data_IF_113500962040
#
_entry.id   IF_113500962040
#
_cell.length_a   1.000
_cell.length_b   1.000
_cell.length_c   1.000
_cell.angle_alpha   90.00
_cell.angle_beta   90.00
_cell.angle_gamma   90.00
#
_symmetry.space_group_name_H-M   'P 1'
#
loop_
_entity.id
_entity.type
_entity.pdbx_description
1 polymer ?
#
# COMPACT_ATOMS: atom_id res chain seq x y z
N UNK A 1 -44.46 -60.73 -60.53
CA UNK A 1 -43.35 -61.72 -60.51
C UNK A 1 -43.46 -63.16 -59.73
N UNK A 2 -43.05 -64.01 -60.80
CA UNK A 2 -43.73 -65.40 -60.02
C UNK A 2 -42.11 -66.24 -59.62
N UNK A 3 -41.96 -64.83 -59.24
CA UNK A 3 -40.20 -65.52 -58.62
C UNK A 3 -40.22 -65.48 -57.03
N UNK A 4 -41.18 -65.73 -56.39
CA UNK A 4 -41.19 -65.93 -54.84
C UNK A 4 -40.63 -64.78 -54.08
N UNK A 5 -40.20 -63.25 -54.66
CA UNK A 5 -39.69 -62.34 -53.80
C UNK A 5 -41.11 -61.87 -53.03
N UNK A 6 -40.50 -61.41 -51.67
CA UNK A 6 -41.54 -61.14 -51.17
C UNK A 6 -41.41 -59.32 -50.88
N UNK A 7 -41.80 -58.60 -51.33
CA UNK A 7 -41.85 -56.77 -51.40
C UNK A 7 -42.47 -56.42 -50.00
N UNK A 8 -42.16 -55.08 -49.42
CA UNK A 8 -42.76 -54.52 -48.51
C UNK A 8 -43.15 -53.25 -49.01
N UNK A 9 -44.04 -52.87 -48.72
CA UNK A 9 -44.56 -51.23 -49.37
C UNK A 9 -45.35 -50.84 -48.11
N UNK A 10 -45.51 -49.88 -48.24
CA UNK A 10 -46.25 -48.98 -47.30
C UNK A 10 -47.21 -48.47 -47.87
N UNK A 11 -48.66 -48.53 -47.54
CA UNK A 11 -49.51 -47.83 -47.74
C UNK A 11 -49.90 -46.68 -47.18
N UNK A 12 -49.84 -45.66 -48.82
CA UNK A 12 -50.31 -44.49 -48.08
C UNK A 12 -51.78 -43.82 -47.22
N UNK A 13 -52.17 -43.23 -46.49
CA UNK A 13 -53.34 -42.92 -45.55
C UNK A 13 -54.88 -42.54 -46.24
N UNK A 14 -54.42 -42.86 -47.82
CA UNK A 14 -55.54 -42.67 -48.80
C UNK A 14 -56.29 -44.23 -48.56
N UNK A 15 -57.64 -44.15 -48.40
CA UNK A 15 -58.08 -45.41 -48.72
C UNK A 15 -58.78 -45.47 -50.22
N UNK A 16 -57.68 -46.61 -50.55
CA UNK A 16 -57.67 -47.05 -52.30
C UNK A 16 -58.46 -48.45 -52.15
N UNK A 17 -60.35 -48.28 -52.04
CA UNK A 17 -60.64 -49.52 -51.92
C UNK A 17 -60.53 -50.39 -52.72
N UNK A 18 -60.06 -49.86 -54.01
CA UNK A 18 -60.11 -50.82 -55.30
C UNK A 18 -58.73 -51.77 -55.33
N UNK A 19 -57.71 -51.12 -54.52
CA UNK A 19 -56.38 -51.49 -54.83
C UNK A 19 -56.59 -53.39 -53.99
N UNK A 20 -57.20 -53.43 -52.89
CA UNK A 20 -57.43 -54.53 -52.25
C UNK A 20 -58.28 -55.49 -52.95
N UNK A 21 -59.30 -54.78 -53.19
CA UNK A 21 -60.19 -55.96 -54.38
C UNK A 21 -59.25 -56.37 -55.57
N UNK A 22 -58.41 -55.86 -56.24
CA UNK A 22 -57.57 -55.55 -57.21
C UNK A 22 -56.16 -57.01 -56.93
N UNK A 23 -55.71 -56.39 -55.98
CA UNK A 23 -54.98 -57.80 -55.08
C UNK A 23 -55.41 -58.97 -54.88
N UNK A 24 -56.40 -59.08 -53.91
CA UNK A 24 -57.33 -60.36 -53.54
C UNK A 24 -57.51 -61.08 -55.42
N UNK A 25 -58.31 -60.46 -56.63
CA UNK A 25 -58.66 -61.04 -57.64
C UNK A 25 -57.08 -61.65 -58.41
N UNK A 26 -56.46 -61.57 -58.20
CA UNK A 26 -54.80 -61.45 -58.46
C UNK A 26 -53.86 -62.84 -57.41
N UNK A 27 -54.78 -63.18 -56.78
CA UNK A 27 -54.63 -64.20 -55.78
C UNK A 27 -52.81 -63.82 -55.46
N UNK A 28 -52.67 -62.37 -54.89
CA UNK A 28 -52.03 -62.47 -54.23
C UNK A 28 -51.68 -62.30 -52.53
N UNK A 29 -50.85 -63.17 -52.24
CA UNK A 29 -51.33 -63.42 -50.79
C UNK A 29 -50.63 -62.16 -50.23
N UNK A 30 -51.54 -61.35 -49.24
CA UNK A 30 -51.12 -60.07 -48.30
C UNK A 30 -51.04 -60.82 -46.86
N UNK A 31 -50.02 -60.02 -45.93
CA UNK A 31 -49.41 -60.24 -44.84
C UNK A 31 -49.44 -58.58 -44.64
N UNK A 32 -50.50 -58.60 -43.76
CA UNK A 32 -50.75 -57.13 -42.49
C UNK A 32 -49.72 -57.26 -41.68
N UNK A 33 -48.84 -56.38 -41.40
CA UNK A 33 -48.01 -56.49 -40.17
C UNK A 33 -48.55 -55.39 -39.49
N UNK A 34 -48.85 -55.16 -38.20
CA UNK A 34 -49.91 -54.00 -37.35
C UNK A 34 -48.59 -53.12 -37.22
N UNK A 35 -49.07 -51.67 -37.27
CA UNK A 35 -47.93 -50.67 -36.72
C UNK A 35 -47.75 -50.70 -35.26
N UNK A 36 -46.41 -50.76 -35.09
CA UNK A 36 -45.84 -50.26 -33.92
C UNK A 36 -46.06 -49.30 -33.41
N UNK A 37 -47.29 -49.48 -32.42
CA UNK A 37 -47.55 -48.25 -31.42
C UNK A 37 -46.42 -47.86 -30.47
N UNK A 38 -45.94 -46.79 -30.89
CA UNK A 38 -44.66 -46.54 -29.60
C UNK A 38 -45.47 -46.34 -28.62
N UNK A 39 -44.11 -46.77 -27.59
CA UNK A 39 -45.44 -46.24 -26.04
C UNK A 39 -45.86 -45.20 -25.65
N UNK A 40 -46.77 -44.88 -25.14
CA UNK A 40 -46.84 -43.31 -24.41
C UNK A 40 -46.02 -42.89 -23.91
N UNK A 41 -45.15 -43.82 -23.12
CA UNK A 41 -44.35 -42.81 -22.58
C UNK A 41 -42.81 -42.26 -23.50
N UNK A 42 -42.70 -43.11 -24.54
CA UNK A 42 -41.90 -42.70 -25.43
C UNK A 42 -42.72 -41.44 -26.45
N UNK A 43 -43.47 -40.85 -26.46
CA UNK A 43 -44.00 -39.86 -27.03
C UNK A 43 -44.14 -38.65 -26.07
N UNK A 44 -44.44 -38.91 -24.79
CA UNK A 44 -44.34 -37.71 -23.70
C UNK A 44 -42.94 -37.64 -23.88
N UNK A 45 -41.86 -38.24 -23.41
CA UNK A 45 -40.08 -38.10 -23.35
C UNK A 45 -40.05 -37.52 -24.25
N UNK A 46 -40.45 -37.79 -25.66
CA UNK A 46 -39.76 -36.75 -27.20
C UNK A 46 -40.83 -35.93 -26.88
N UNK A 47 -42.08 -35.59 -26.45
CA UNK A 47 -42.87 -34.01 -26.92
C UNK A 47 -42.39 -32.88 -25.72
N UNK A 48 -41.89 -33.70 -24.64
CA UNK A 48 -41.57 -32.82 -23.45
C UNK A 48 -40.02 -32.77 -23.15
N UNK A 49 -38.83 -33.29 -23.86
CA UNK A 49 -37.78 -33.41 -24.07
C UNK A 49 -37.07 -31.68 -24.36
N UNK A 50 -37.47 -31.19 -25.47
CA UNK A 50 -37.06 -29.98 -25.80
C UNK A 50 -37.68 -28.67 -24.41
N UNK A 51 -38.80 -29.08 -23.90
CA UNK A 51 -38.96 -28.03 -22.81
C UNK A 51 -38.73 -28.46 -21.74
N UNK A 52 -38.23 -29.53 -21.25
CA UNK A 52 -37.41 -29.96 -20.43
C UNK A 52 -35.39 -29.72 -20.35
N UNK A 53 -35.18 -29.15 -21.75
CA UNK A 53 -34.28 -29.13 -22.11
C UNK A 53 -33.93 -27.31 -22.25
N UNK A 54 -34.92 -26.67 -22.72
CA UNK A 54 -35.63 -25.27 -22.52
C UNK A 54 -34.79 -25.31 -21.35
N UNK A 55 -35.40 -25.58 -19.36
CA UNK A 55 -36.46 -25.24 -18.65
C UNK A 55 -34.16 -25.66 -17.78
N UNK A 56 -33.90 -26.61 -18.23
CA UNK A 56 -32.36 -27.00 -17.91
C UNK A 56 -31.38 -25.69 -18.07
N UNK A 57 -31.29 -25.79 -19.42
CA UNK A 57 -30.63 -24.15 -19.96
C UNK A 57 -30.78 -23.32 -19.06
N UNK A 58 -31.91 -22.67 -19.36
CA UNK A 58 -32.62 -21.59 -18.18
C UNK A 58 -31.95 -21.82 -16.70
N UNK A 59 -32.38 -23.12 -16.07
CA UNK A 59 -31.64 -23.31 -14.65
C UNK A 59 -30.44 -23.51 -14.50
N UNK A 60 -29.67 -23.78 -15.47
CA UNK A 60 -27.79 -23.55 -15.69
C UNK A 60 -27.53 -21.90 -15.77
N UNK A 61 -28.71 -21.28 -16.72
CA UNK A 61 -28.21 -19.57 -16.87
C UNK A 61 -28.18 -18.68 -15.52
N UNK A 62 -29.50 -19.55 -14.67
CA UNK A 62 -29.84 -18.46 -13.62
C UNK A 62 -28.48 -18.92 -12.09
N UNK A 63 -28.23 -20.02 -12.46
CA UNK A 63 -27.11 -20.61 -11.42
C UNK A 63 -26.02 -19.39 -11.95
N UNK A 64 -25.60 -19.58 -13.37
CA UNK A 64 -24.27 -19.13 -13.46
C UNK A 64 -24.52 -17.19 -13.39
N UNK A 65 -25.76 -17.11 -13.45
CA UNK A 65 -25.86 -15.05 -13.22
C UNK A 65 -26.15 -15.19 -11.63
N UNK A 66 -26.82 -15.93 -10.80
CA UNK A 66 -26.63 -15.93 -9.58
C UNK A 66 -25.13 -16.04 -8.96
N UNK A 67 -24.54 -16.81 -9.58
CA UNK A 67 -22.60 -16.97 -9.10
C UNK A 67 -22.09 -15.85 -10.05
N UNK A 68 -22.46 -14.80 -10.63
CA UNK A 68 -21.85 -13.75 -10.82
C UNK A 68 -22.16 -12.64 -10.23
N UNK A 69 -23.39 -12.63 -9.84
CA UNK A 69 -23.77 -11.78 -8.99
C UNK A 69 -23.46 -11.07 -7.38
N UNK A 70 -22.55 -12.22 -6.85
CA UNK A 70 -21.20 -12.01 -5.87
C UNK A 70 -20.58 -11.42 -5.89
N UNK A 71 -19.77 -11.72 -7.77
CA UNK A 71 -18.62 -10.09 -7.45
C UNK A 71 -18.96 -8.97 -8.26
N UNK A 72 -20.15 -8.83 -8.82
CA UNK A 72 -20.75 -7.26 -8.35
C UNK A 72 -20.68 -6.38 -7.60
N UNK A 73 -21.08 -7.28 -6.20
CA UNK A 73 -21.12 -6.48 -5.24
C UNK A 73 -19.91 -6.77 -4.04
N UNK A 74 -19.32 -7.11 -4.66
CA UNK A 74 -18.33 -7.01 -4.16
C UNK A 74 -17.33 -5.64 -4.43
N UNK A 75 -17.75 -4.96 -5.33
CA UNK A 75 -16.41 -3.89 -5.73
C UNK A 75 -16.63 -2.74 -4.26
N UNK A 76 -18.11 -2.61 -3.85
CA UNK A 76 -18.12 -1.49 -2.86
C UNK A 76 -17.51 -1.96 -1.55
N UNK A 77 -16.85 -3.02 -1.40
CA UNK A 77 -16.26 -4.06 0.17
C UNK A 77 -15.01 -3.20 0.06
N UNK A 78 -14.46 -3.01 1.33
CA UNK A 78 -13.63 -2.08 1.70
C UNK A 78 -11.89 -3.09 1.71
N UNK A 79 -11.30 -2.32 0.74
CA UNK A 79 -9.35 -3.24 0.67
C UNK A 79 -9.19 -3.05 2.30
N UNK A 80 -9.31 -2.15 3.46
CA UNK A 80 -8.79 -2.27 4.65
C UNK A 80 -8.07 -3.45 4.51
N UNK A 81 -7.00 -3.56 5.43
CA UNK A 81 -6.34 -5.53 5.95
C UNK A 81 -7.00 -4.63 7.69
N UNK A 82 -7.64 -5.72 7.72
CA UNK A 82 -7.39 -5.85 9.71
C UNK A 82 -6.54 -7.03 9.99
N UNK A 83 -5.65 -6.16 10.77
CA UNK A 83 -4.36 -6.87 12.08
C UNK A 83 -4.98 -7.10 13.18
N UNK A 84 -5.06 -8.37 13.56
CA UNK A 84 -5.71 -8.89 14.72
C UNK A 84 -4.31 -8.47 15.86
N UNK A 85 -4.67 -8.32 17.10
CA UNK A 85 -3.93 -8.31 18.47
C UNK A 85 -2.55 -8.87 18.43
N UNK A 86 -2.69 -10.58 17.91
CA UNK A 86 -1.53 -11.25 17.57
C UNK A 86 -1.05 -11.06 16.60
N UNK A 87 -1.12 -10.30 15.68
CA UNK A 87 -0.59 -10.16 14.33
C UNK A 87 0.31 -9.22 14.41
N UNK A 88 0.13 -8.11 15.50
CA UNK A 88 1.03 -6.60 15.74
C UNK A 88 1.79 -7.22 16.76
N UNK A 89 3.38 -7.16 16.30
CA UNK A 89 4.13 -7.50 17.36
C UNK A 89 5.19 -6.20 17.71
N UNK A 90 4.89 -5.16 17.23
CA UNK A 90 5.43 -3.70 17.14
C UNK A 90 4.96 -3.02 18.51
N UNK A 91 5.71 -2.64 19.08
CA UNK A 91 5.81 -2.04 20.15
C UNK A 91 6.27 -0.67 20.26
N UNK A 92 6.28 0.11 21.23
CA UNK A 92 6.84 1.59 21.03
C UNK A 92 8.68 1.41 21.39
N UNK A 93 8.97 0.31 21.48
CA UNK A 93 10.64 0.10 21.71
C UNK A 93 11.03 -0.48 20.20
N UNK A 94 10.31 -0.63 19.43
CA UNK A 94 10.64 -0.76 18.17
C UNK A 94 10.45 0.69 17.16
N UNK A 95 10.03 1.74 17.76
CA UNK A 95 9.90 3.12 17.29
C UNK A 95 10.93 3.82 18.02
N UNK A 96 11.69 4.77 17.13
CA UNK A 96 13.07 5.41 18.03
C UNK A 96 12.84 6.73 16.94
N UNK A 97 13.38 7.78 17.91
CA UNK A 97 13.76 9.22 17.62
C UNK A 97 12.78 9.78 16.94
N UNK A 98 11.71 10.01 17.70
CA UNK A 98 10.27 10.98 17.94
C UNK A 98 9.67 10.45 19.23
N UNK A 99 10.81 10.92 20.07
CA UNK A 99 9.89 10.54 21.53
C UNK A 99 9.35 11.62 21.77
N UNK A 100 8.93 13.14 21.34
CA UNK A 100 7.74 13.55 22.01
C UNK A 100 6.46 13.42 20.90
N UNK A 101 6.99 12.86 19.62
CA UNK A 101 5.42 12.32 19.17
C UNK A 101 4.55 11.40 20.05
N UNK A 102 6.00 10.02 20.57
CA UNK A 102 5.39 9.06 21.84
C UNK A 102 4.59 9.24 22.55
N UNK A 103 5.30 10.38 23.11
CA UNK A 103 4.58 11.51 24.45
C UNK A 103 3.09 11.60 24.16
N UNK A 104 3.10 12.37 23.10
CA UNK A 104 2.08 12.98 22.37
C UNK A 104 0.78 11.90 22.53
N UNK A 105 1.01 10.85 21.58
CA UNK A 105 0.27 9.82 21.50
C UNK A 105 0.35 8.75 22.62
N UNK A 106 0.66 8.67 23.54
CA UNK A 106 0.44 8.07 25.14
C UNK A 106 -0.83 8.07 25.35
N UNK A 107 -1.60 9.30 25.55
CA UNK A 107 -2.56 9.69 26.06
C UNK A 107 -3.64 8.32 25.25
N UNK A 108 -3.17 8.37 24.05
CA UNK A 108 -3.53 7.46 22.97
C UNK A 108 -4.35 6.37 23.35
N UNK A 109 -3.27 5.78 23.73
CA UNK A 109 -3.00 4.18 24.65
C UNK A 109 -3.75 4.44 25.42
N UNK A 110 -3.27 5.06 26.44
CA UNK A 110 -4.16 4.94 27.90
C UNK A 110 -5.51 4.79 27.72
N UNK A 111 -5.70 5.88 26.98
CA UNK A 111 -7.65 5.56 26.08
C UNK A 111 -7.88 3.96 25.63
N UNK A 112 -7.32 3.88 25.08
CA UNK A 112 -7.87 2.67 23.80
C UNK A 112 -7.26 1.15 25.03
N UNK A 113 -6.53 1.43 26.16
CA UNK A 113 -6.37 0.41 27.05
C UNK A 113 -7.84 0.79 28.02
N UNK A 114 -8.19 1.51 28.29
CA UNK A 114 -8.97 2.31 29.89
C UNK A 114 -9.93 3.04 28.98
N UNK A 115 -11.10 3.16 28.47
CA UNK A 115 -11.73 3.80 27.90
C UNK A 115 -12.80 4.26 29.13
N UNK A 116 -13.13 3.51 30.07
CA UNK A 116 -13.87 4.40 30.88
C UNK A 116 -13.45 5.20 32.07
N UNK A 117 -11.79 5.01 32.06
CA UNK A 117 -11.31 5.86 32.83
C UNK A 117 -11.78 7.06 32.66
N UNK A 118 -11.43 7.57 30.87
CA UNK A 118 -11.88 8.69 30.51
C UNK A 118 -12.63 9.28 30.82
N UNK A 119 -14.08 8.46 30.68
CA UNK A 119 -15.22 8.68 30.58
C UNK A 119 -16.06 9.26 31.81
N UNK A 120 -15.48 8.72 33.02
CA UNK A 120 -15.88 8.60 34.13
C UNK A 120 -15.43 10.36 34.60
N UNK A 121 -14.46 10.73 34.28
CA UNK A 121 -13.95 12.71 34.39
C UNK A 121 -14.56 13.40 33.50
N UNK A 122 -15.30 12.96 32.46
CA UNK A 122 -16.20 13.90 31.69
C UNK A 122 -14.59 13.99 30.32
N UNK A 123 -13.71 13.23 30.44
CA UNK A 123 -12.78 13.48 29.29
C UNK A 123 -13.18 13.37 28.32
N UNK A 124 -13.07 14.42 27.12
CA UNK A 124 -13.44 13.70 25.49
C UNK A 124 -12.08 13.75 24.71
N UNK A 125 -12.12 12.72 24.16
CA UNK A 125 -10.60 12.47 23.47
C UNK A 125 -10.84 12.52 21.93
N UNK A 126 -9.94 12.99 21.46
CA UNK A 126 -10.28 13.50 20.39
C UNK A 126 -10.11 12.26 19.60
N UNK A 127 -10.93 12.25 18.30
CA UNK A 127 -12.00 11.22 17.48
C UNK A 127 -11.09 10.88 16.39
N UNK A 128 -9.62 11.99 15.93
CA UNK A 128 -8.65 12.21 15.06
C UNK A 128 -8.10 12.50 15.10
N UNK A 129 -6.59 11.63 14.96
CA UNK A 129 -5.28 12.27 14.86
C UNK A 129 -4.66 12.20 13.38
N UNK A 130 -3.91 14.06 13.18
CA UNK A 130 -3.34 13.91 12.02
C UNK A 130 -1.89 13.72 12.18
N UNK A 131 -0.96 12.88 11.40
CA UNK A 131 0.38 12.58 11.53
C UNK A 131 0.60 13.30 10.37
N UNK A 132 2.07 13.97 10.84
CA UNK A 132 2.37 15.37 9.65
C UNK A 132 4.08 15.46 9.98
N UNK A 133 4.64 15.26 8.58
CA UNK A 133 5.99 14.78 8.52
C UNK A 133 6.38 14.14 7.46
N UNK A 134 7.76 14.56 7.09
CA UNK A 134 8.38 14.41 6.06
C UNK A 134 8.55 12.39 5.54
N UNK A 135 8.41 12.26 4.65
CA UNK A 135 8.47 10.76 4.11
C UNK A 135 9.76 10.13 4.57
N UNK A 136 9.25 8.81 4.95
CA UNK A 136 10.32 7.74 6.01
C UNK A 136 10.47 8.26 7.50
N UNK A 137 9.54 9.13 7.82
CA UNK A 137 9.90 9.33 9.43
C UNK A 137 9.10 8.19 10.32
N UNK A 138 8.08 7.00 9.70
CA UNK A 138 7.74 6.03 10.61
C UNK A 138 6.51 6.53 10.81
N UNK A 139 5.58 7.30 10.31
CA UNK A 139 4.70 7.69 10.30
C UNK A 139 3.78 6.20 10.74
N UNK A 140 3.65 5.94 9.66
CA UNK A 140 3.07 4.39 9.34
C UNK A 140 3.51 3.04 10.87
N UNK A 141 4.55 3.32 11.02
CA UNK A 141 5.54 2.20 11.94
C UNK A 141 4.84 2.66 14.12
N UNK A 142 5.06 4.25 13.76
CA UNK A 142 4.17 4.76 15.01
C UNK A 142 2.53 4.18 15.58
N UNK A 143 1.62 4.27 14.09
CA UNK A 143 0.52 3.57 14.06
C UNK A 143 0.29 2.80 14.58
N UNK A 144 1.30 1.31 13.71
CA UNK A 144 1.17 0.56 14.51
C UNK A 144 1.72 0.06 15.70
N UNK A 145 2.58 1.11 16.32
CA UNK A 145 3.15 0.71 17.65
C UNK A 145 2.13 1.35 18.69
N UNK A 146 1.13 2.39 18.29
CA UNK A 146 0.15 2.50 19.10
C UNK A 146 -0.98 1.14 19.41
N UNK A 147 -1.28 0.81 18.39
CA UNK A 147 -1.93 -0.60 18.11
C UNK A 147 -1.66 -1.68 18.88
N UNK A 148 -0.16 -2.02 18.73
CA UNK A 148 0.43 -2.92 19.45
C UNK A 148 0.64 -3.08 20.62
N UNK A 149 0.93 -1.58 22.03
CA UNK A 149 1.32 -1.00 22.31
C UNK A 149 -0.77 -0.95 23.46
N UNK A 150 -1.42 -0.75 22.61
CA UNK A 150 -3.10 -0.73 23.05
C UNK A 150 -3.86 -2.12 23.16
N UNK A 151 -2.88 -3.16 22.76
CA UNK A 151 -3.51 -4.05 22.32
C UNK A 151 -4.96 -4.41 21.78
N UNK A 152 -4.74 -3.40 20.77
CA UNK A 152 -6.51 -3.30 20.18
C UNK A 152 -5.95 -3.89 18.25
N UNK A 153 -7.39 -4.14 17.70
CA UNK A 153 -7.37 -4.64 15.92
C UNK A 153 -7.15 -2.89 15.70
N UNK A 154 -6.04 -3.30 14.63
CA UNK A 154 -5.38 -2.35 13.71
C UNK A 154 -5.68 -2.92 12.27
N UNK A 155 -6.58 -1.77 11.70
CA UNK A 155 -7.37 -1.39 10.17
C UNK A 155 -6.10 -0.35 9.61
N UNK A 156 -6.08 -0.91 8.60
CA UNK A 156 -4.68 0.16 7.57
C UNK A 156 -5.30 -0.10 6.06
N UNK A 157 -5.01 1.09 5.64
CA UNK A 157 -5.71 1.45 4.34
C UNK A 157 -4.95 2.24 3.94
N UNK A 158 -4.43 2.21 2.58
CA UNK A 158 -3.87 3.53 1.93
C UNK A 158 -4.77 4.92 1.30
N UNK A 159 -5.08 5.99 1.46
CA UNK A 159 -6.18 7.15 0.75
C UNK A 159 -5.98 7.04 -0.74
N UNK A 160 -5.33 6.27 -1.40
CA UNK A 160 -5.40 6.08 -2.89
C UNK A 160 -6.20 4.58 -3.18
N UNK A 161 -6.40 3.58 -2.39
CA UNK A 161 -7.38 2.96 -2.46
C UNK A 161 -9.12 2.98 -2.42
N UNK A 162 -9.18 4.50 -1.66
CA UNK A 162 -10.54 5.01 -1.98
C UNK A 162 -10.46 5.24 -3.56
N UNK A 163 -9.49 5.62 -4.17
CA UNK A 163 -9.63 6.38 -5.33
C UNK A 163 -10.15 5.72 -6.45
N UNK A 164 -11.20 5.58 -6.90
CA UNK A 164 -11.69 4.87 -8.34
C UNK A 164 -12.29 5.30 -9.23
N UNK A 165 -12.21 4.57 -10.69
CA UNK A 165 -12.82 5.52 -11.66
C UNK A 165 -14.28 5.54 -11.73
N UNK A 166 -15.03 4.45 -10.82
CA UNK A 166 -16.45 4.40 -10.49
C UNK A 166 -17.00 5.33 -9.93
N UNK A 167 -17.96 6.18 -9.60
CA UNK A 167 -18.50 7.01 -8.86
C UNK A 167 -19.06 6.53 -7.90
N UNK A 168 -18.89 6.44 -6.41
CA UNK A 168 -19.27 6.09 -5.41
C UNK A 168 -18.86 4.95 -4.69
N UNK A 169 -17.91 4.19 -5.13
CA UNK A 169 -17.25 3.35 -4.87
C UNK A 169 -16.36 3.44 -3.68
N UNK A 170 -15.40 4.44 -3.81
CA UNK A 170 -14.82 4.81 -2.57
C UNK A 170 -15.32 5.24 -1.85
N UNK A 171 -16.48 6.05 -2.05
CA UNK A 171 -17.17 6.48 -0.52
C UNK A 171 -18.06 5.11 -0.17
N UNK A 172 -18.59 4.50 -0.62
CA UNK A 172 -19.17 2.80 -0.32
C UNK A 172 -17.97 1.74 0.74
N UNK A 173 -16.59 2.32 -0.10
CA UNK A 173 -15.36 1.73 1.00
C UNK A 173 -15.39 2.28 2.32
N UNK A 174 -15.92 3.45 2.20
CA UNK A 174 -15.46 4.40 3.53
C UNK A 174 -16.45 3.67 4.87
N UNK A 175 -17.73 3.87 4.03
CA UNK A 175 -19.03 3.54 4.64
C UNK A 175 -18.61 2.05 5.32
N UNK A 176 -18.12 1.40 4.85
CA UNK A 176 -18.21 0.00 5.05
C UNK A 176 -16.91 -0.39 5.91
N UNK A 177 -15.44 0.36 5.89
CA UNK A 177 -14.39 0.30 6.74
C UNK A 177 -15.07 1.03 8.23
N UNK A 178 -15.45 1.43 8.06
CA UNK A 178 -16.20 2.35 9.48
C UNK A 178 -17.62 1.52 10.56
N UNK A 179 -18.35 0.50 9.36
CA UNK A 179 -18.89 -0.19 10.18
C UNK A 179 -18.26 -1.49 10.72
N UNK A 180 -17.35 -1.64 10.03
CA UNK A 180 -16.14 -3.05 10.37
C UNK A 180 -15.65 -2.71 11.39
N UNK A 181 -14.66 -1.02 11.28
CA UNK A 181 -14.03 -1.15 12.97
C UNK A 181 -15.36 -0.86 13.92
N UNK A 182 -16.52 0.01 14.12
CA UNK A 182 -17.40 -0.19 15.00
C UNK A 182 -17.94 -1.65 15.40
N UNK A 183 -18.07 -2.33 14.44
CA UNK A 183 -17.83 -3.96 15.14
C UNK A 183 -17.13 -4.66 16.28
N UNK A 184 -15.64 -3.82 16.09
CA UNK A 184 -14.81 -4.50 16.30
C UNK A 184 -13.93 -3.27 17.72
N UNK A 185 -14.59 -2.78 18.14
CA UNK A 185 -14.35 -1.53 19.05
C UNK A 185 -14.17 -2.10 20.27
N UNK A 186 -13.02 -1.58 21.29
CA UNK A 186 -12.06 -0.75 20.81
C UNK A 186 -11.06 -1.11 19.52
N UNK A 187 -10.75 -0.09 19.18
CA UNK A 187 -9.65 -0.12 17.82
C UNK A 187 -9.25 1.12 16.94
N UNK A 188 -8.41 1.06 16.49
CA UNK A 188 -7.76 1.73 15.55
C UNK A 188 -7.94 1.75 13.96
N UNK A 189 -8.40 2.47 13.41
CA UNK A 189 -8.39 2.91 12.02
C UNK A 189 -7.08 3.69 11.67
N UNK A 190 -6.17 3.48 10.45
CA UNK A 190 -5.09 3.96 9.85
C UNK A 190 -5.42 4.47 8.68
N UNK A 191 -4.98 5.62 8.26
CA UNK A 191 -5.28 6.32 6.49
C UNK A 191 -3.76 6.58 6.32
N UNK A 192 -3.16 6.18 5.63
CA UNK A 192 -1.87 6.38 5.22
C UNK A 192 -2.07 7.53 3.41
N UNK A 193 -1.59 8.11 3.48
CA UNK A 193 -1.42 8.97 2.37
C UNK A 193 -2.83 9.83 2.34
N UNK A 194 -3.52 10.15 3.19
CA UNK A 194 -5.03 10.93 3.77
C UNK A 194 -5.20 12.18 1.98
N UNK A 195 -3.96 12.96 1.84
CA UNK A 195 -4.06 13.50 1.05
C UNK A 195 -4.11 13.17 -0.76
N UNK A 196 -4.07 11.96 -1.12
CA UNK A 196 -4.77 11.42 -1.75
C UNK A 196 -6.36 11.64 -2.28
N UNK A 197 -7.21 11.35 -1.03
CA UNK A 197 -8.46 11.08 -0.99
C UNK A 197 -9.09 13.21 -0.62
N UNK A 198 -8.26 13.57 0.51
CA UNK A 198 -8.06 15.08 1.12
C UNK A 198 -7.63 16.20 1.02
N UNK A 199 -7.76 16.47 -0.66
CA UNK A 199 -7.18 17.35 -1.38
C UNK A 199 -8.33 18.83 -1.42
N UNK A 200 -7.68 20.15 -1.03
CA UNK A 200 -8.29 21.01 -1.53
C UNK A 200 -9.42 21.02 -2.77
N UNK A 201 -10.75 21.46 -2.35
CA UNK A 201 -11.77 21.23 -3.58
C UNK A 201 -11.34 22.68 -4.32
N UNK A 202 -11.40 22.85 -5.93
CA UNK A 202 -10.99 23.56 -6.78
C UNK A 202 -10.15 23.88 -7.86
N UNK A 203 -9.22 23.07 -7.85
CA UNK A 203 -7.73 23.27 -8.82
C UNK A 203 -8.10 22.22 -10.00
N UNK A 204 -9.20 22.10 -10.71
CA UNK A 204 -9.13 21.03 -11.75
C UNK A 204 -10.58 20.68 -12.64
N UNK A 205 -10.28 20.98 -13.76
CA UNK A 205 -11.34 20.79 -14.71
C UNK A 205 -11.28 19.23 -15.39
N UNK A 206 -12.05 18.70 -14.99
CA UNK A 206 -12.29 16.94 -15.13
C UNK A 206 -12.76 15.79 -14.27
N UNK A 207 -13.91 14.98 -14.61
CA UNK A 207 -14.54 13.84 -13.79
C UNK A 207 -14.06 13.41 -12.81
N UNK A 208 -13.08 13.48 -12.69
CA UNK A 208 -12.05 12.30 -11.41
C UNK A 208 -12.30 13.35 -9.97
N UNK A 209 -12.75 14.66 -10.53
CA UNK A 209 -12.95 15.47 -9.00
C UNK A 209 -13.79 14.84 -7.88
N UNK A 210 -14.98 14.78 -8.51
CA UNK A 210 -16.54 14.60 -7.88
C UNK A 210 -16.86 13.16 -7.14
N UNK A 211 -15.74 12.46 -7.54
CA UNK A 211 -16.05 11.32 -6.81
C UNK A 211 -14.57 11.30 -5.64
N UNK A 212 -13.43 11.80 -5.99
CA UNK A 212 -12.98 12.05 -4.77
C UNK A 212 -13.88 12.89 -3.62
N UNK A 213 -14.20 13.87 -4.15
CA UNK A 213 -15.01 15.14 -3.04
C UNK A 213 -16.59 14.27 -2.15
N UNK A 214 -16.81 13.38 -3.50
CA UNK A 214 -17.86 11.86 -2.76
C UNK A 214 -17.27 11.25 -1.44
N UNK A 215 -16.02 10.91 -1.79
CA UNK A 215 -15.26 10.10 -0.88
C UNK A 215 -15.12 10.90 1.03
N UNK A 216 -14.38 11.91 0.11
CA UNK A 216 -14.31 12.65 1.08
C UNK A 216 -15.20 13.18 2.24
N UNK A 217 -16.50 13.75 1.24
CA UNK A 217 -17.35 14.34 2.09
C UNK A 217 -18.50 12.95 2.84
N UNK A 218 -17.96 11.46 2.44
CA UNK A 218 -18.45 10.48 3.07
C UNK A 218 -17.48 10.18 4.75
N UNK A 219 -16.48 10.38 4.49
CA UNK A 219 -15.58 9.98 5.01
C UNK A 219 -15.70 11.23 6.82
N UNK A 220 -16.29 12.52 5.89
CA UNK A 220 -16.79 13.38 6.98
C UNK A 220 -17.23 13.15 8.03
N UNK A 221 -18.86 12.60 6.86
CA UNK A 221 -19.80 12.23 7.84
C UNK A 221 -19.64 11.47 8.39
N UNK A 222 -18.83 9.83 8.24
CA UNK A 222 -18.19 8.74 9.21
C UNK A 222 -18.00 9.24 10.42
N UNK A 223 -16.84 9.93 10.40
CA UNK A 223 -16.05 10.97 11.49
C UNK A 223 -16.90 11.60 12.20
N UNK A 224 -18.09 12.34 11.83
CA UNK A 224 -19.11 13.22 12.44
C UNK A 224 -20.17 12.58 12.94
N UNK A 225 -20.39 11.20 12.55
CA UNK A 225 -21.20 10.11 13.28
C UNK A 225 -20.75 9.23 14.73
N UNK A 226 -19.17 9.39 14.60
CA UNK A 226 -18.90 8.83 16.04
C UNK A 226 -19.15 9.91 17.22
N UNK A 227 -20.11 8.73 18.08
CA UNK A 227 -20.43 9.40 19.38
C UNK A 227 -19.08 9.49 20.31
N UNK A 228 -18.74 10.12 21.11
CA UNK A 228 -17.04 10.12 21.70
C UNK A 228 -16.50 8.75 22.56
N UNK A 229 -18.09 7.90 22.41
CA UNK A 229 -17.62 6.69 23.19
C UNK A 229 -17.65 5.55 22.64
N UNK A 230 -17.50 5.40 21.54
CA UNK A 230 -17.66 4.18 20.27
C UNK A 230 -16.15 3.98 20.18
N UNK A 231 -14.91 3.95 20.93
CA UNK A 231 -13.82 3.24 21.40
C UNK A 231 -13.09 3.36 20.27
N UNK A 232 -13.63 4.11 18.48
CA UNK A 232 -12.72 3.85 17.79
C UNK A 232 -11.95 5.28 17.19
N UNK A 233 -10.88 5.21 17.33
CA UNK A 233 -9.72 6.11 16.99
C UNK A 233 -9.40 5.79 15.13
N UNK A 234 -9.65 7.19 14.96
CA UNK A 234 -8.98 6.83 13.49
C UNK A 234 -7.86 8.14 13.31
N UNK A 235 -6.73 7.48 13.13
CA UNK A 235 -5.33 8.06 12.29
C UNK A 235 -5.15 8.44 11.07
N UNK A 236 -4.44 9.35 10.52
CA UNK A 236 -4.48 10.00 9.48
C UNK A 236 -2.87 10.11 9.09
N UNK A 237 -2.35 9.67 8.39
CA UNK A 237 -0.70 10.33 7.49
C UNK A 237 -0.77 10.88 6.68
N UNK A 238 -0.18 12.00 6.50
CA UNK A 238 0.25 12.84 5.28
C UNK A 238 2.20 13.18 5.48
N UNK A 239 2.85 14.00 4.27
CA UNK A 239 3.06 13.98 3.65
C UNK A 239 3.17 15.61 3.74
N UNK A 240 2.10 16.12 3.38
CA UNK A 240 1.79 17.10 2.38
C UNK A 240 0.70 17.94 3.33
N UNK A 241 0.55 18.75 4.52
CA UNK A 241 -0.47 18.89 4.83
C UNK A 241 -1.01 19.94 4.40
N UNK A 242 -0.40 21.02 3.79
CA UNK A 242 -0.80 21.99 3.09
C UNK A 242 -2.00 21.93 2.16
N UNK A 243 -2.13 20.78 1.47
CA UNK A 243 -2.87 20.37 0.07
C UNK A 243 -3.97 19.49 0.79
N UNK A 244 -4.46 19.79 2.07
CA UNK A 244 -5.63 18.89 2.75
C UNK A 244 -6.37 20.11 2.64
N UNK A 245 -7.65 19.51 3.06
CA UNK A 245 -9.09 20.12 2.92
C UNK A 245 -9.35 20.97 4.27
N UNK A 246 -9.46 22.19 4.87
CA UNK A 246 -9.58 22.40 6.02
C UNK A 246 -10.78 21.55 6.84
N UNK A 247 -11.46 21.12 6.49
CA UNK A 247 -12.39 20.64 6.49
C UNK A 247 -12.26 19.52 7.22
N UNK A 248 -11.53 18.40 7.29
CA UNK A 248 -11.14 17.79 7.74
C UNK A 248 -10.17 17.93 9.34
N UNK A 249 -9.48 19.04 9.43
CA UNK A 249 -8.63 19.28 10.57
C UNK A 249 -9.50 20.29 11.52
N UNK A 250 -11.21 20.22 11.43
CA UNK A 250 -12.25 20.91 12.47
C UNK A 250 -12.13 20.27 13.46
N UNK A 251 -12.79 20.83 14.60
CA UNK A 251 -12.80 20.32 15.71
C UNK A 251 -13.82 18.58 15.83
N UNK A 252 -13.55 18.05 16.19
CA UNK A 252 -14.73 16.76 16.36
C UNK A 252 -13.61 15.59 15.08
N UNK A 253 -13.12 16.17 14.61
CA UNK A 253 -12.57 15.29 13.38
C UNK A 253 -10.84 15.05 13.44
N UNK A 254 -10.06 15.44 12.72
CA UNK A 254 -8.31 15.37 13.13
C UNK A 254 -8.17 16.66 13.67
N UNK A 255 -8.43 16.75 14.52
CA UNK A 255 -8.91 17.66 15.71
C UNK A 255 -7.32 17.76 16.62
N UNK A 256 -6.77 16.66 16.19
CA UNK A 256 -5.03 17.04 17.10
C UNK A 256 -4.42 16.15 16.10
N UNK A 257 -3.19 17.39 15.71
CA UNK A 257 -1.74 17.05 14.42
C UNK A 257 -1.07 16.70 15.47
N UNK A 258 0.28 15.51 15.29
CA UNK A 258 1.60 14.95 15.61
C UNK A 258 2.60 15.28 14.77
N UNK A 259 3.20 15.46 14.74
CA UNK A 259 4.16 16.10 14.07
C UNK A 259 5.42 15.05 14.61
N UNK A 260 5.76 13.93 13.07
CA UNK A 260 6.47 13.10 13.01
C UNK A 260 7.63 13.64 12.23
N UNK A 261 8.86 14.63 12.82
CA UNK A 261 9.80 15.30 12.08
C UNK A 261 11.09 14.20 11.84
N UNK A 262 11.83 14.44 10.99
CA UNK A 262 13.08 13.99 10.89
C UNK A 262 13.96 13.73 12.32
N UNK A 263 14.64 12.85 12.70
CA UNK A 263 15.39 12.40 13.74
C UNK A 263 16.52 13.24 13.98
N UNK A 264 16.68 13.67 15.16
CA UNK A 264 18.16 14.40 15.56
C UNK A 264 18.90 13.16 15.39
N UNK A 265 19.84 14.25 16.24
CA UNK A 265 21.79 12.95 15.86
C UNK A 265 21.13 11.67 17.42
N UNK A 266 21.19 12.02 18.42
CA UNK A 266 20.28 10.80 19.38
C UNK A 266 19.01 10.13 19.01
N UNK A 267 18.15 10.40 18.61
CA UNK A 267 17.00 10.10 17.59
C UNK A 267 17.80 9.03 16.30
N UNK A 268 18.62 9.91 15.69
CA UNK A 268 19.50 8.79 14.51
C UNK A 268 19.81 7.30 15.03
N UNK A 269 20.74 7.71 16.30
CA UNK A 269 21.17 6.55 16.69
C UNK A 269 21.10 5.68 17.20
N UNK A 270 19.48 5.93 18.00
CA UNK A 270 18.82 4.72 18.20
C UNK A 270 18.05 4.04 17.58
N UNK A 271 17.51 4.74 15.71
CA UNK A 271 17.13 4.08 14.72
C UNK A 271 18.36 3.55 14.00
N UNK A 272 19.79 3.46 14.27
CA UNK A 272 20.79 2.53 13.92
C UNK A 272 20.73 1.62 14.50
N UNK A 273 20.90 1.87 15.97
CA UNK A 273 21.18 1.09 16.97
C UNK A 273 19.40 -0.46 16.74
N UNK A 274 18.12 -0.24 16.64
CA UNK A 274 16.89 -1.10 16.38
C UNK A 274 17.47 -1.40 15.11
N UNK A 275 17.33 -0.67 13.96
CA UNK A 275 17.93 -1.58 12.90
C UNK A 275 19.35 -2.52 12.61
N UNK A 276 20.17 -1.94 13.84
CA UNK A 276 21.19 -3.21 13.59
C UNK A 276 21.29 -4.33 14.40
N UNK A 277 20.21 -4.53 14.87
CA UNK A 277 19.63 -5.85 16.28
C UNK A 277 19.71 -6.93 15.19
N UNK A 278 19.45 -6.83 14.03
CA UNK A 278 19.27 -7.86 13.10
C UNK A 278 20.42 -8.10 11.71
N UNK A 279 21.20 -7.53 12.58
CA UNK A 279 22.54 -7.50 11.20
C UNK A 279 23.95 -7.73 12.38
N UNK A 280 24.65 -9.01 11.82
CA UNK A 280 25.85 -9.12 12.69
C UNK A 280 26.92 -7.82 12.36
N UNK A 281 26.76 -7.21 13.69
CA UNK A 281 27.54 -5.96 13.34
C UNK A 281 29.13 -5.85 14.39
N UNK A 282 30.04 -5.94 13.39
CA UNK A 282 31.36 -5.95 13.87
C UNK A 282 31.54 -5.10 15.79
N UNK A 283 32.66 -4.76 16.15
CA UNK A 283 32.99 -4.43 17.53
C UNK A 283 33.22 -2.91 17.33
N UNK A 284 33.68 -2.57 15.63
CA UNK A 284 34.64 -1.39 15.41
C UNK A 284 33.13 -0.62 14.95
N UNK A 285 32.11 -0.94 15.17
CA UNK A 285 30.89 0.16 14.85
C UNK A 285 30.62 1.02 15.77
N UNK A 286 30.74 2.17 15.48
CA UNK A 286 30.03 3.53 16.45
C UNK A 286 28.70 4.17 15.65
N UNK A 287 27.52 3.28 16.27
CA UNK A 287 26.36 4.06 16.13
C UNK A 287 26.18 5.38 16.28
N UNK A 288 27.14 6.44 17.26
CA UNK A 288 27.23 7.66 17.79
C UNK A 288 27.89 8.60 16.23
N UNK A 289 28.95 7.73 15.70
CA UNK A 289 29.76 8.17 14.46
C UNK A 289 28.93 8.32 13.47
N UNK A 290 28.19 6.83 13.32
CA UNK A 290 27.18 7.24 11.76
C UNK A 290 26.00 7.84 11.85
N UNK A 291 25.58 8.43 13.06
CA UNK A 291 24.30 9.23 13.50
C UNK A 291 24.44 10.55 13.10
N UNK A 292 26.52 10.83 13.69
CA UNK A 292 26.38 12.21 13.15
C UNK A 292 27.06 12.61 11.72
N UNK A 293 27.62 11.06 10.94
CA UNK A 293 27.58 11.27 9.75
C UNK A 293 26.34 11.24 8.91
N UNK A 294 25.26 11.11 9.27
CA UNK A 294 24.11 11.12 8.71
C UNK A 294 22.82 12.25 8.69
N UNK A 295 23.14 13.84 8.78
CA UNK A 295 22.20 14.78 9.02
C UNK A 295 21.54 14.79 8.04
N UNK A 296 20.08 15.00 8.05
CA UNK A 296 18.81 14.83 7.53
C UNK A 296 18.45 13.77 6.94
N UNK A 297 19.11 12.62 7.19
CA UNK A 297 18.74 11.47 7.13
C UNK A 297 17.08 10.80 7.68
N UNK A 298 16.11 10.12 7.25
CA UNK A 298 15.00 9.59 7.51
C UNK A 298 15.08 8.82 8.34
N UNK A 299 14.40 7.69 9.34
CA UNK A 299 14.25 6.10 9.64
C UNK A 299 14.79 5.50 8.56
N UNK A 300 13.56 5.73 7.44
CA UNK A 300 13.97 4.86 6.06
C UNK A 300 15.21 4.91 5.21
N UNK A 301 16.11 5.67 5.29
CA UNK A 301 17.32 5.99 5.13
C UNK A 301 18.35 5.51 5.45
N UNK A 302 18.05 5.68 7.07
CA UNK A 302 19.25 4.76 8.21
C UNK A 302 18.78 3.48 7.87
N UNK A 303 17.67 3.08 7.80
CA UNK A 303 17.36 1.48 7.33
C UNK A 303 17.93 0.81 6.43
N UNK A 304 17.97 1.86 5.33
CA UNK A 304 18.84 1.61 3.70
C UNK A 304 20.23 1.54 4.07
N UNK A 305 20.63 2.58 4.57
CA UNK A 305 21.92 2.37 5.31
C UNK A 305 22.74 1.25 5.83
N UNK A 306 21.43 0.74 6.76
CA UNK A 306 22.15 -0.71 7.59
C UNK A 306 22.21 -1.76 6.58
N UNK A 307 20.69 -1.66 5.95
CA UNK A 307 20.52 -2.84 4.23
C UNK A 307 22.09 -2.60 3.26
N UNK A 308 22.41 -1.72 2.93
CA UNK A 308 23.69 -1.13 2.12
C UNK A 308 24.92 -1.93 2.44
N UNK A 309 24.86 -1.43 4.17
CA UNK A 309 26.06 -2.30 4.37
C UNK A 309 26.06 -3.44 4.52
N UNK A 310 25.38 -3.95 4.87
CA UNK A 310 25.13 -5.62 5.15
C UNK A 310 24.84 -5.86 3.29
N UNK A 311 24.37 -5.71 2.14
CA UNK A 311 24.89 -5.96 0.81
C UNK A 311 26.37 -5.84 0.63
N UNK A 312 27.21 -4.90 1.46
CA UNK A 312 28.90 -4.54 1.05
C UNK A 312 29.25 -5.72 1.33
N UNK A 313 28.81 -6.44 2.53
CA UNK A 313 29.72 -7.34 3.74
C UNK A 313 29.81 -8.46 2.74
N UNK A 314 28.32 -8.52 2.56
CA UNK A 314 27.80 -10.05 1.43
C UNK A 314 28.58 -10.33 0.65
N UNK A 315 28.90 -9.20 -0.35
CA UNK A 315 29.97 -9.29 -1.76
C UNK A 315 31.22 -9.52 -1.49
N UNK A 316 31.58 -8.77 -0.35
CA UNK A 316 33.04 -8.79 0.49
C UNK A 316 33.28 -10.59 0.89
N UNK A 317 32.21 -11.25 1.01
CA UNK A 317 32.32 -12.44 1.32
C UNK A 317 32.79 -12.50 3.91
N UNK A 318 32.11 -11.37 3.67
CA UNK A 318 32.31 -11.14 5.18
C UNK A 318 31.65 -11.70 5.60
N UNK A 319 31.68 -12.25 7.35
CA UNK A 319 30.89 -12.72 8.39
C UNK A 319 29.74 -10.96 9.09
N UNK A 320 30.36 -10.15 9.04
CA UNK A 320 30.37 -9.57 10.24
C UNK A 320 30.24 -7.86 9.37
N UNK A 321 29.56 -6.90 9.72
CA UNK A 321 29.32 -5.65 8.65
C UNK A 321 30.51 -4.71 9.28
N UNK A 322 31.65 -4.45 8.94
CA UNK A 322 32.09 -3.45 9.84
C UNK A 322 31.98 -1.98 9.51
N UNK A 323 32.81 -1.13 9.85
CA UNK A 323 32.62 0.32 9.88
C UNK A 323 32.76 0.83 8.70
N UNK A 324 34.16 -0.07 7.57
CA UNK A 324 33.75 0.40 6.41
C UNK A 324 33.22 0.13 5.54
N UNK A 325 31.88 -1.32 5.62
CA UNK A 325 30.95 -1.22 4.91
C UNK A 325 29.72 0.30 4.94
N UNK A 326 29.73 0.78 6.18
CA UNK A 326 28.97 1.40 6.39
C UNK A 326 29.18 3.08 5.92
N UNK A 327 30.72 3.04 5.65
CA UNK A 327 31.06 4.48 5.17
C UNK A 327 31.03 4.13 3.75
N UNK A 328 31.27 2.74 3.08
CA UNK A 328 31.11 2.50 1.49
C UNK A 328 29.64 2.61 1.36
N UNK A 329 28.62 2.58 1.94
CA UNK A 329 27.17 2.37 1.88
C UNK A 329 26.66 3.35 2.18
N UNK A 330 27.15 4.88 2.95
CA UNK A 330 27.11 6.20 2.85
C UNK A 330 27.43 7.35 2.09
N UNK A 331 28.67 6.42 1.41
CA UNK A 331 28.97 7.06 0.15
C UNK A 331 28.02 6.84 -1.25
N UNK A 332 27.99 5.59 -0.96
CA UNK A 332 26.77 4.89 -1.77
C UNK A 332 25.83 5.63 -2.35
N UNK A 333 25.05 5.98 -0.94
CA UNK A 333 23.74 6.75 -0.71
C UNK A 333 23.76 8.00 -1.20
N UNK A 334 25.08 9.04 -0.89
CA UNK A 334 24.95 10.58 -0.68
C UNK A 334 25.73 10.77 -2.30
N UNK A 335 26.70 10.09 -2.60
CA UNK A 335 27.54 9.84 -4.10
C UNK A 335 26.90 9.32 -5.40
N UNK A 336 26.22 8.27 -4.93
CA UNK A 336 25.83 7.19 -6.03
C UNK A 336 27.22 6.21 -5.90
N UNK A 337 27.10 5.30 -7.08
CA UNK A 337 28.02 4.12 -7.37
C UNK A 337 29.15 4.56 -7.78
N UNK A 338 30.23 4.02 -7.71
CA UNK A 338 31.42 3.89 -8.08
C UNK A 338 31.14 3.62 -9.53
N UNK A 339 32.05 4.54 -10.94
CA UNK A 339 32.46 4.01 -12.39
C UNK A 339 33.51 3.81 -12.15
N UNK A 340 33.75 2.40 -11.72
CA UNK A 340 34.40 1.56 -12.22
C UNK A 340 35.61 1.80 -13.76
N UNK A 341 34.26 1.63 -14.57
CA UNK A 341 34.95 1.80 -16.02
C UNK A 341 34.98 2.75 -16.73
N UNK A 342 34.97 4.36 -16.02
CA UNK A 342 35.51 5.47 -16.21
C UNK A 342 37.18 5.55 -15.77
N UNK A 343 37.54 5.31 -17.17
CA UNK A 343 39.06 5.52 -16.97
C UNK A 343 39.35 6.96 -17.13
N UNK A 344 40.13 7.75 -16.32
CA UNK A 344 40.67 8.68 -16.01
C UNK A 344 41.90 9.03 -16.73
N UNK A 345 42.03 10.04 -17.49
CA UNK A 345 43.75 10.41 -17.93
C UNK A 345 44.64 10.92 -16.46
N UNK A 346 45.93 10.71 -16.14
CA UNK A 346 46.44 11.43 -15.14
C UNK A 346 46.38 12.78 -14.93
N UNK A 347 46.34 13.52 -16.42
CA UNK A 347 46.20 14.96 -16.55
C UNK A 347 44.78 15.14 -16.02
N UNK A 348 43.59 14.57 -16.15
CA UNK A 348 42.09 14.48 -15.54
C UNK A 348 42.36 14.54 -14.42
N UNK A 349 42.92 13.37 -13.56
CA UNK A 349 43.02 13.03 -12.32
C UNK A 349 43.51 13.98 -11.41
N UNK A 350 44.78 14.32 -11.89
CA UNK A 350 45.32 15.66 -11.50
C UNK A 350 44.59 17.08 -11.11
N UNK A 351 44.44 17.52 -12.48
CA UNK A 351 42.81 18.48 -12.47
C UNK A 351 41.85 18.47 -11.67
N UNK A 352 41.23 16.81 -11.61
CA UNK A 352 40.32 16.95 -10.49
C UNK A 352 40.52 16.80 -8.85
N UNK A 353 41.79 16.67 -8.63
CA UNK A 353 42.49 16.54 -7.60
C UNK A 353 42.58 17.97 -6.79
N UNK A 354 43.21 18.82 -8.08
CA UNK A 354 43.94 20.31 -7.60
C UNK A 354 42.10 21.01 -7.59
N UNK A 355 41.25 20.81 -8.34
CA UNK A 355 40.04 21.16 -8.12
C UNK A 355 39.41 20.54 -6.80
N UNK A 356 39.58 19.71 -6.15
CA UNK A 356 38.91 19.11 -5.07
C UNK A 356 39.59 19.51 -3.73
N UNK A 357 40.72 19.64 -4.01
CA UNK A 357 41.71 20.23 -2.60
C UNK A 357 41.49 21.95 -2.51
N UNK A 358 41.29 22.89 -3.51
CA UNK A 358 40.64 23.67 -3.68
C UNK A 358 39.41 24.07 -2.67
N UNK A 359 38.80 23.44 -3.20
CA UNK A 359 37.35 23.15 -2.26
C UNK A 359 37.65 23.32 -0.68
N UNK A 360 38.23 21.72 -0.17
CA UNK A 360 38.97 21.52 0.99
C UNK A 360 39.92 22.72 1.33
N UNK A 361 40.95 23.39 0.75
CA UNK A 361 41.25 24.10 1.67
C UNK A 361 40.76 25.52 1.90
N UNK A 362 39.79 26.11 0.90
CA UNK A 362 38.91 26.98 1.14
C UNK A 362 37.99 26.87 2.34
N UNK A 363 37.32 25.71 2.08
CA UNK A 363 36.09 25.40 3.00
C UNK A 363 37.19 25.24 4.63
N UNK A 364 38.49 24.58 4.64
CA UNK A 364 39.01 24.90 5.88
C UNK A 364 39.80 26.03 6.55
N UNK A 365 39.50 27.06 5.27
CA UNK A 365 40.20 28.25 5.84
C UNK A 365 38.82 29.75 5.69
N UNK A 366 37.64 28.91 5.54
CA UNK A 366 36.45 30.38 5.83
C UNK A 366 36.26 29.69 7.10
N UNK A 367 35.12 31.03 7.60
CA UNK A 367 34.78 30.98 9.27
C UNK A 367 34.01 30.62 8.82
N UNK A 368 33.03 29.55 9.94
CA UNK A 368 32.00 28.74 10.01
C UNK A 368 31.35 28.45 9.33
N UNK A 369 32.52 27.64 8.70
CA UNK A 369 32.37 26.56 7.76
C UNK A 369 32.04 25.35 7.97
N UNK A 370 31.11 24.59 7.50
CA UNK A 370 31.18 22.58 8.34
C UNK A 370 32.88 21.95 7.92
N UNK A 371 33.50 21.34 8.72
CA UNK A 371 34.81 20.84 8.62
C UNK A 371 34.86 19.56 7.58
N UNK A 372 35.63 19.53 6.80
CA UNK A 372 36.09 18.68 5.79
C UNK A 372 36.50 17.30 6.32
N UNK A 373 34.84 16.24 6.00
CA UNK A 373 34.66 15.18 6.11
C UNK A 373 35.84 13.77 5.10
N UNK A 374 35.52 14.33 3.73
CA UNK A 374 36.38 14.20 2.65
C UNK A 374 36.68 14.31 1.68
N UNK A 375 37.68 14.25 1.22
CA UNK A 375 37.72 14.92 -0.75
C UNK A 375 38.24 13.16 -1.20
N UNK A 376 37.55 13.21 -2.51
CA UNK A 376 38.34 11.84 -3.13
C UNK A 376 38.01 12.16 -4.24
N UNK A 377 38.86 11.65 -5.28
CA UNK A 377 38.72 11.92 -7.33
C UNK A 377 38.31 10.55 -7.85
N UNK A 378 37.65 9.58 -6.74
CA UNK A 378 36.83 8.85 -7.44
C UNK A 378 35.94 8.92 -8.19
N UNK A 379 35.65 9.13 -9.33
CA UNK A 379 34.18 9.44 -10.33
C UNK A 379 32.80 8.87 -9.52
N UNK A 380 32.00 9.21 -8.80
CA UNK A 380 30.54 8.59 -8.69
C UNK A 380 29.39 9.70 -9.38
N UNK A 381 28.04 9.00 -9.70
CA UNK A 381 27.35 9.59 -10.30
C UNK A 381 27.86 10.59 -11.49
N UNK A 382 27.69 11.65 -11.55
CA UNK A 382 28.20 12.58 -12.34
C UNK A 382 29.45 13.45 -11.85
N UNK A 383 29.70 13.28 -10.42
CA UNK A 383 30.96 13.81 -10.50
C UNK A 383 32.30 13.28 -10.37
N UNK A 384 33.05 13.68 -11.13
CA UNK A 384 34.65 13.39 -11.34
C UNK A 384 35.31 13.66 -9.94
N UNK A 385 35.31 14.37 -8.96
CA UNK A 385 35.28 14.15 -7.74
C UNK A 385 34.77 14.58 -6.42
N UNK A 386 34.66 14.74 -5.80
CA UNK A 386 33.64 15.11 -4.20
C UNK A 386 34.42 15.79 -2.95
N UNK A 387 34.42 16.78 -2.77
CA UNK A 387 34.86 16.95 -1.63
C UNK A 387 33.49 16.98 -0.92
N UNK A 388 33.57 16.73 0.86
CA UNK A 388 32.37 16.14 1.68
C UNK A 388 32.60 17.05 2.39
N UNK A 389 32.01 18.34 3.40
CA UNK A 389 31.81 18.64 4.53
C UNK A 389 30.51 17.99 5.13
N UNK A 390 30.69 17.86 6.72
CA UNK A 390 30.03 17.06 7.72
C UNK A 390 29.98 18.18 9.15
N UNK A 391 28.58 18.74 9.17
CA UNK A 391 28.52 19.56 10.01
C UNK A 391 28.06 18.55 11.13
N UNK A 392 28.99 19.30 12.71
CA UNK A 392 29.41 18.66 14.00
C UNK A 392 28.18 18.33 14.60
N UNK A 393 26.83 18.88 14.26
CA UNK A 393 25.45 18.76 14.94
C UNK A 393 24.84 19.29 13.68
N UNK A 394 23.39 18.78 14.55
CA UNK A 394 22.29 19.30 13.46
C UNK A 394 22.22 20.68 13.59
N UNK A 395 22.09 21.62 12.23
CA UNK A 395 21.54 22.65 11.78
C UNK A 395 20.05 23.14 11.72
N UNK A 396 19.81 24.55 12.75
CA UNK A 396 18.69 24.16 12.83
C UNK A 396 18.56 25.76 11.86
N UNK A 397 19.34 26.67 12.12
CA UNK A 397 19.18 28.17 11.40
C UNK A 397 20.82 28.12 10.58
N UNK A 398 20.91 28.90 9.72
CA UNK A 398 22.16 28.89 9.23
C UNK A 398 22.37 30.70 9.27
N UNK A 399 23.10 31.01 9.34
CA UNK A 399 24.03 32.28 9.60
C UNK A 399 24.45 33.00 8.11
N UNK A 400 24.43 34.32 7.86
CA UNK A 400 24.48 34.91 7.11
C UNK A 400 26.11 34.64 6.81
N UNK A 401 27.00 34.40 7.71
CA UNK A 401 28.51 34.32 7.58
C UNK A 401 28.30 32.62 7.15
N UNK A 402 27.95 31.52 7.65
CA UNK A 402 28.22 30.59 7.17
C UNK A 402 27.12 30.34 5.03
N UNK A 403 26.08 30.82 5.46
CA UNK A 403 26.05 31.22 3.39
C UNK A 403 27.20 31.63 2.75
N UNK A 404 28.17 32.89 3.18
CA UNK A 404 28.83 33.82 2.40
C UNK A 404 29.88 32.40 2.39
N UNK A 405 30.23 31.83 3.48
CA UNK A 405 31.47 30.67 3.57
C UNK A 405 31.11 29.48 2.36
N UNK A 406 29.84 29.19 2.72
CA UNK A 406 29.56 27.94 1.74
C UNK A 406 29.73 28.66 0.46
N UNK A 407 29.36 30.08 -0.26
CA UNK A 407 29.13 30.01 -1.59
C UNK A 407 30.85 30.10 -1.88
N UNK A 408 31.71 31.23 -0.64
CA UNK A 408 33.19 30.85 -1.06
C UNK A 408 34.19 29.54 -1.44
N UNK A 409 33.25 28.75 -1.19
CA UNK A 409 33.78 27.25 -0.87
C UNK A 409 32.93 26.92 -2.11
N UNK A 410 31.68 26.94 -2.87
CA UNK A 410 31.40 26.53 -4.10
C UNK A 410 31.86 27.02 -5.33
N UNK A 411 32.37 28.38 -5.20
CA UNK A 411 33.34 28.84 -6.33
C UNK A 411 35.30 28.65 -6.42
#
# INVERSE_FOLDING_TARGET
>A
KNDGSKYMTVMPPLEDKKLLDDLLNKKVKIEGTPFEKRGLLSQILISWFPMLFLVGVWIFFMRQMQGGGGKAMSFGKSRAKMLNQDQIKVTFADVAGCDEAKEEVGEVVDFLREPKKFQNLGGKIPKGILMVGPPGTGKTLLAKAIAGEAKVPFFTISGSDFVEMFVGVGASRVRDMFEQAKKNAPCLIFIDEIDAVGRQRGAGLGGGHDEREQTLNQMLVEMDGFGGNEGVIVIAATNRPDVLDPALTRPGRFDRQVVVGLPDVKGREQILKVHMRKVPVADDVDAMTLARGTPGYSGADLANLVNEAALFAARSNKRTVSMLEFEKAKDKINMGPERRTMIMTDKQKESTAYHEAGHAIVGYLVPEHDPVHKVTIIPRGRALGVTFFLPEGDQISISQKQLESKLSTLY
#
